data_IF_707182910959
#
_entry.id   IF_707182910959
#
_cell.length_a   1.000
_cell.length_b   1.000
_cell.length_c   1.000
_cell.angle_alpha   90.00
_cell.angle_beta   90.00
_cell.angle_gamma   90.00
#
_symmetry.space_group_name_H-M   'P 1'
#
loop_
_entity.id
_entity.type
_entity.pdbx_description
1 polymer ?
#
# COMPACT_ATOMS: atom_id res chain seq x y z
N UNK A 1 -29.91 -11.97 -2.74
CA UNK A 1 -28.75 -11.26 -2.70
C UNK A 1 -29.11 -10.32 -3.72
N UNK A 2 -29.04 -8.76 -3.66
CA UNK A 2 -28.81 -8.34 -4.76
C UNK A 2 -27.34 -8.52 -5.72
N UNK A 3 -27.13 -8.86 -6.72
CA UNK A 3 -26.01 -8.31 -7.84
C UNK A 3 -25.38 -7.52 -7.45
N UNK A 4 -24.71 -7.08 -7.35
CA UNK A 4 -23.58 -5.63 -7.52
C UNK A 4 -22.59 -5.42 -9.07
N UNK A 5 -22.61 -4.80 -9.91
CA UNK A 5 -22.10 -4.08 -10.83
C UNK A 5 -20.65 -4.55 -10.46
N UNK A 6 -19.96 -5.80 -11.01
CA UNK A 6 -19.04 -5.94 -11.33
C UNK A 6 -18.44 -6.12 -9.49
N UNK A 7 -18.92 -6.44 -8.45
CA UNK A 7 -18.11 -6.62 -7.20
C UNK A 7 -18.78 -8.62 -6.59
N UNK A 8 -18.07 -9.20 -6.35
CA UNK A 8 -17.80 -10.43 -6.24
C UNK A 8 -17.63 -10.30 -4.66
N UNK A 9 -18.40 -9.58 -3.79
CA UNK A 9 -18.30 -10.35 -2.44
C UNK A 9 -17.68 -11.68 -1.90
N UNK A 10 -17.55 -12.79 -2.60
CA UNK A 10 -17.34 -13.96 -1.54
C UNK A 10 -16.07 -14.24 -2.31
N UNK A 11 -15.30 -13.51 -3.77
CA UNK A 11 -13.89 -13.47 -3.66
C UNK A 11 -13.09 -11.79 -3.16
N UNK A 12 -13.46 -10.95 -2.82
CA UNK A 12 -13.40 -9.81 -2.25
C UNK A 12 -12.68 -10.59 -0.66
N UNK A 13 -13.53 -10.91 0.04
CA UNK A 13 -13.52 -11.55 1.68
C UNK A 13 -12.40 -12.53 1.17
N UNK A 14 -12.44 -13.41 0.75
CA UNK A 14 -11.24 -14.69 0.51
C UNK A 14 -9.76 -13.95 0.08
N UNK A 15 -9.58 -12.88 -0.85
CA UNK A 15 -8.59 -11.98 -0.61
C UNK A 15 -8.36 -11.26 0.52
N UNK A 16 -9.09 -10.73 0.67
CA UNK A 16 -8.84 -9.83 2.34
C UNK A 16 -8.06 -11.14 3.59
N UNK A 17 -8.78 -12.38 3.16
CA UNK A 17 -8.51 -13.44 4.47
C UNK A 17 -7.05 -13.81 4.52
N UNK A 18 -6.73 -14.27 3.17
CA UNK A 18 -5.53 -14.25 2.30
C UNK A 18 -4.28 -13.23 2.33
N UNK A 19 -4.70 -12.32 2.68
CA UNK A 19 -3.74 -11.28 3.01
C UNK A 19 -2.96 -11.15 4.30
N UNK A 20 -4.29 -11.22 4.82
CA UNK A 20 -3.97 -11.50 6.60
C UNK A 20 -4.25 -12.36 7.19
N UNK A 21 -3.75 -13.83 6.58
CA UNK A 21 -2.96 -15.05 6.87
C UNK A 21 -1.74 -14.98 6.97
N UNK A 22 -1.01 -14.08 6.29
CA UNK A 22 0.45 -13.79 5.70
C UNK A 22 1.11 -12.57 6.93
N UNK A 23 -0.18 -12.26 7.54
CA UNK A 23 0.73 -11.25 8.90
C UNK A 23 1.46 -11.89 9.53
N UNK A 24 1.96 -12.69 9.83
CA UNK A 24 3.56 -12.90 10.42
C UNK A 24 4.66 -12.83 9.66
N UNK A 25 4.25 -12.92 8.44
CA UNK A 25 5.21 -13.07 7.15
C UNK A 25 5.53 -11.55 7.08
N UNK A 26 4.32 -10.22 7.08
CA UNK A 26 4.53 -9.29 6.94
C UNK A 26 5.31 -8.48 7.99
N UNK A 27 5.01 -9.10 9.14
CA UNK A 27 5.41 -8.02 10.60
C UNK A 27 6.87 -8.25 10.94
N UNK A 28 6.93 -9.76 10.40
CA UNK A 28 8.46 -10.40 10.17
C UNK A 28 9.41 -9.50 9.37
N UNK A 29 9.32 -8.97 7.88
CA UNK A 29 9.61 -7.62 7.10
C UNK A 29 9.97 -6.67 8.07
N UNK A 30 8.87 -5.42 8.42
CA UNK A 30 8.97 -4.73 9.34
C UNK A 30 9.96 -5.00 10.60
N UNK A 31 10.14 -6.50 11.44
CA UNK A 31 10.96 -6.87 12.33
C UNK A 31 12.59 -6.57 11.69
N UNK A 32 13.16 -7.30 10.94
CA UNK A 32 14.40 -7.46 10.05
C UNK A 32 14.68 -6.07 9.70
N UNK A 33 13.51 -4.82 9.07
CA UNK A 33 13.66 -3.53 8.54
C UNK A 33 14.22 -2.92 9.98
N UNK A 34 13.77 -3.02 11.03
CA UNK A 34 14.20 -2.37 12.03
C UNK A 34 15.39 -2.97 13.07
N UNK A 35 15.81 -4.11 12.64
CA UNK A 35 16.70 -4.72 13.46
C UNK A 35 17.83 -4.34 12.78
N UNK A 36 18.13 -4.00 11.27
CA UNK A 36 19.50 -3.85 10.49
C UNK A 36 19.45 -2.41 10.45
N UNK A 37 18.61 -1.34 11.44
CA UNK A 37 18.57 0.00 11.38
C UNK A 37 18.21 0.75 10.16
N UNK A 38 17.63 1.90 9.93
CA UNK A 38 17.46 2.46 8.95
C UNK A 38 17.30 4.28 9.26
N UNK A 39 18.21 4.78 8.27
CA UNK A 39 18.20 6.47 8.57
C UNK A 39 16.86 7.19 8.24
N UNK A 40 15.71 6.74 7.49
CA UNK A 40 14.64 7.44 6.83
C UNK A 40 14.26 6.23 6.10
N UNK A 41 12.72 6.63 5.12
CA UNK A 41 11.66 6.13 4.82
C UNK A 41 11.23 6.81 3.75
N UNK A 42 11.59 5.81 2.47
CA UNK A 42 11.07 6.79 1.28
C UNK A 42 9.74 6.22 0.51
N UNK A 43 8.66 6.48 0.13
CA UNK A 43 7.97 5.95 -0.40
C UNK A 43 7.71 6.35 -1.99
N UNK A 44 7.73 5.56 -2.86
CA UNK A 44 7.59 5.57 -4.41
C UNK A 44 6.73 4.77 -5.50
N UNK A 45 6.30 5.42 -5.80
CA UNK A 45 5.57 4.53 -6.99
C UNK A 45 4.63 5.43 -8.00
N UNK A 46 3.75 5.10 -9.01
CA UNK A 46 3.08 5.58 -10.05
C UNK A 46 1.87 5.70 -10.17
N UNK A 47 0.80 6.64 -10.37
CA UNK A 47 -0.39 6.34 -10.61
C UNK A 47 -1.31 5.90 -9.03
N UNK A 48 -1.96 5.38 -9.49
CA UNK A 48 -2.82 4.63 -8.23
C UNK A 48 -2.10 3.85 -7.00
N UNK A 49 -0.80 3.11 -7.75
CA UNK A 49 0.03 2.63 -6.32
C UNK A 49 0.38 3.64 -5.92
N UNK A 50 0.77 4.71 -5.58
CA UNK A 50 1.66 5.94 -5.45
C UNK A 50 0.57 6.32 -4.42
N UNK A 51 -0.59 6.45 -4.99
CA UNK A 51 -2.14 6.93 -4.05
C UNK A 51 -2.69 6.34 -3.02
N UNK A 52 -2.88 4.91 -3.38
CA UNK A 52 -2.18 3.84 -2.44
C UNK A 52 -1.48 3.96 -1.35
N UNK A 53 -0.39 4.25 -1.48
CA UNK A 53 0.92 4.45 0.05
C UNK A 53 0.89 5.76 0.68
N UNK A 54 0.03 6.95 -0.31
CA UNK A 54 -0.13 8.40 0.39
C UNK A 54 -0.33 8.43 2.20
N UNK A 55 -1.35 7.66 2.04
CA UNK A 55 -1.88 7.20 3.80
C UNK A 55 -1.00 7.04 4.72
N UNK A 56 0.09 5.94 4.20
CA UNK A 56 0.97 5.39 5.13
C UNK A 56 1.54 6.12 5.35
N UNK A 57 2.60 7.49 4.40
CA UNK A 57 3.49 8.62 4.51
C UNK A 57 2.81 9.25 5.41
N UNK A 58 1.61 9.28 5.36
CA UNK A 58 0.71 10.48 6.47
C UNK A 58 0.80 9.93 7.67
N UNK A 59 0.67 8.50 8.11
CA UNK A 59 0.78 7.80 9.35
C UNK A 59 2.02 7.91 9.55
N UNK A 60 3.01 7.54 9.06
CA UNK A 60 4.15 7.90 9.26
C UNK A 60 4.84 9.48 10.00
N UNK A 61 4.26 10.25 9.15
CA UNK A 61 4.97 11.61 9.62
C UNK A 61 3.98 12.22 10.65
N UNK A 62 2.71 11.94 11.10
CA UNK A 62 1.86 12.00 11.78
C UNK A 62 2.14 11.55 13.41
N UNK A 63 2.99 10.18 13.29
CA UNK A 63 2.66 9.49 14.41
C UNK A 63 4.10 9.52 14.84
N UNK A 64 5.28 9.96 14.06
CA UNK A 64 6.48 9.68 14.97
C UNK A 64 7.59 10.61 14.32
N UNK A 65 8.97 10.91 14.75
CA UNK A 65 10.20 11.38 14.45
C UNK A 65 10.66 10.94 13.64
N UNK A 66 10.40 9.83 12.94
CA UNK A 66 11.02 8.98 11.58
C UNK A 66 10.91 10.07 10.18
N UNK A 67 12.09 9.84 9.92
CA UNK A 67 12.38 11.02 8.65
C UNK A 67 11.88 10.24 7.76
N UNK A 68 10.40 10.34 6.87
CA UNK A 68 9.76 10.13 5.28
C UNK A 68 9.83 11.05 4.46
N UNK A 69 10.14 10.85 3.79
CA UNK A 69 9.73 11.18 2.30
C UNK A 69 8.87 10.21 1.48
N UNK A 70 8.40 11.03 0.29
CA UNK A 70 7.34 10.50 -0.45
C UNK A 70 7.79 11.20 -2.16
N UNK A 71 7.82 10.76 -3.09
CA UNK A 71 7.81 11.19 -4.22
C UNK A 71 7.46 10.39 -5.76
N UNK A 72 6.49 10.81 -6.39
CA UNK A 72 6.29 9.69 -7.56
C UNK A 72 7.05 9.23 -8.21
N UNK A 73 7.53 7.90 -8.61
CA UNK A 73 8.64 7.93 -9.33
C UNK A 73 9.42 8.41 -10.66
N UNK A 74 8.41 8.83 -11.49
CA UNK A 74 9.18 9.87 -12.46
C UNK A 74 9.56 11.16 -11.99
N UNK A 75 9.00 11.62 -11.19
CA UNK A 75 9.66 13.05 -10.52
C UNK A 75 10.91 12.35 -9.80
N UNK A 76 10.81 11.42 -9.05
CA UNK A 76 12.15 10.69 -8.52
C UNK A 76 13.34 11.06 -9.44
N UNK A 77 13.13 10.27 -10.61
CA UNK A 77 14.30 9.76 -11.67
C UNK A 77 14.31 10.91 -12.47
N UNK A 78 13.40 12.24 -12.78
CA UNK A 78 13.72 13.32 -13.15
C UNK A 78 15.09 14.31 -11.55
N UNK A 79 14.79 14.08 -10.91
CA UNK A 79 14.81 15.14 -10.05
C UNK A 79 15.82 14.62 -9.13
N UNK A 80 16.08 13.32 -8.72
CA UNK A 80 16.25 12.82 -7.27
C UNK A 80 16.21 13.08 -6.18
N UNK A 81 16.76 12.91 -4.64
CA UNK A 81 16.40 12.97 -3.18
C UNK A 81 17.41 13.46 -2.85
N UNK A 82 18.28 13.89 -1.97
CA UNK A 82 19.19 14.12 -1.56
C UNK A 82 19.65 13.20 -0.02
N UNK A 83 18.31 13.09 0.37
CA UNK A 83 18.40 12.58 1.47
C UNK A 83 18.03 10.86 1.55
N UNK A 84 17.39 10.18 0.13
CA UNK A 84 17.96 9.19 -0.60
C UNK A 84 18.72 8.16 -0.90
N UNK A 85 19.18 7.75 0.24
CA UNK A 85 20.85 7.27 -0.20
C UNK A 85 20.76 5.56 0.65
N UNK A 86 22.15 5.02 0.36
CA UNK A 86 22.39 4.09 1.68
C UNK A 86 21.85 4.34 2.63
N UNK A 87 21.67 3.29 3.55
CA UNK A 87 20.48 3.31 5.01
C UNK A 87 19.21 3.51 4.51
N UNK A 88 18.25 4.37 3.85
CA UNK A 88 17.20 4.57 2.99
C UNK A 88 16.56 2.98 3.05
N UNK A 89 15.35 2.74 3.54
CA UNK A 89 13.73 1.91 3.05
C UNK A 89 13.10 2.50 2.51
N UNK A 90 12.87 1.94 1.10
CA UNK A 90 11.78 2.37 0.00
C UNK A 90 11.36 1.31 -0.15
N UNK A 91 9.83 2.11 -0.05
CA UNK A 91 8.70 1.34 -0.26
C UNK A 91 8.14 1.63 -2.00
N UNK A 92 7.80 0.59 -2.30
CA UNK A 92 7.22 0.83 -3.37
C UNK A 92 6.08 -0.47 -3.71
N UNK A 93 5.24 0.20 -5.05
CA UNK A 93 3.93 -0.75 -5.11
C UNK A 93 3.67 -0.59 -6.85
N UNK A 94 3.55 -1.83 -6.90
CA UNK A 94 2.91 -2.11 -8.60
C UNK A 94 2.11 -3.25 -8.62
N UNK A 95 1.09 -3.08 -8.96
CA UNK A 95 -0.02 -3.82 -9.70
C UNK A 95 0.17 -4.91 -10.76
N UNK A 96 1.31 -4.55 -11.54
CA UNK A 96 1.74 -5.56 -12.50
C UNK A 96 3.27 -5.84 -12.05
N UNK A 97 3.61 -5.28 -11.31
CA UNK A 97 5.31 -5.83 -10.81
C UNK A 97 6.51 -5.17 -12.43
N UNK A 98 5.83 -4.30 -13.22
CA UNK A 98 6.48 -3.92 -14.06
C UNK A 98 6.15 -2.43 -14.64
N UNK A 99 5.76 -1.73 -14.20
CA UNK A 99 5.64 -0.49 -14.47
C UNK A 99 6.80 0.73 -14.35
N UNK A 100 6.94 0.92 -15.83
CA UNK A 100 8.12 1.45 -16.03
C UNK A 100 8.48 2.55 -15.19
N UNK A 101 8.38 3.50 -14.47
CA UNK A 101 9.05 4.41 -14.28
C UNK A 101 9.06 3.95 -12.60
N UNK A 102 8.24 3.31 -12.20
CA UNK A 102 8.73 2.59 -10.45
C UNK A 102 9.78 1.58 -11.04
N UNK A 103 9.41 0.41 -12.32
CA UNK A 103 11.12 -0.20 -12.24
C UNK A 103 12.64 0.73 -12.08
N UNK A 104 12.47 1.40 -12.81
CA UNK A 104 12.90 2.68 -13.22
C UNK A 104 14.20 3.03 -11.89
N UNK A 105 12.79 3.46 -10.97
CA UNK A 105 13.04 3.97 -9.67
C UNK A 105 14.14 2.86 -8.78
N UNK A 106 13.42 1.74 -8.98
CA UNK A 106 13.46 0.97 -8.16
C UNK A 106 15.15 0.23 -8.44
N UNK A 107 15.22 0.54 -9.99
CA UNK A 107 16.86 -0.09 -10.63
C UNK A 107 18.01 1.25 -10.03
N UNK A 108 17.43 2.22 -9.81
CA UNK A 108 17.88 3.46 -9.19
C UNK A 108 18.49 3.74 -7.64
N UNK A 109 17.20 3.28 -7.42
CA UNK A 109 17.75 3.53 -5.73
C UNK A 109 18.66 2.17 -5.15
N UNK A 110 18.45 0.78 -5.80
CA UNK A 110 19.41 -0.10 -5.68
C UNK A 110 21.15 -0.09 -5.83
N UNK A 111 21.08 1.11 -6.86
CA UNK A 111 22.73 1.77 -7.36
C UNK A 111 23.01 2.64 -6.27
N UNK A 112 22.50 3.20 -5.48
CA UNK A 112 22.80 3.68 -4.46
C UNK A 112 22.42 3.04 -3.00
N UNK A 113 22.41 1.95 -2.79
CA UNK A 113 22.26 1.32 -1.75
C UNK A 113 21.33 0.75 -0.51
N UNK A 114 19.85 1.56 -1.62
CA UNK A 114 18.70 1.73 -0.74
C UNK A 114 17.95 0.08 -0.78
N UNK A 115 17.48 -0.29 0.76
CA UNK A 115 16.85 -1.33 0.52
C UNK A 115 15.56 -1.06 -0.12
N UNK A 116 15.00 -2.12 -0.68
CA UNK A 116 13.85 -1.98 -1.27
C UNK A 116 12.46 -3.02 -0.82
N UNK A 117 11.57 -2.54 -0.64
CA UNK A 117 10.47 -3.39 0.36
C UNK A 117 9.09 -3.33 -0.62
N UNK A 118 8.74 -4.24 -1.69
CA UNK A 118 7.76 -4.10 -2.78
C UNK A 118 6.63 -4.58 -2.14
N UNK A 119 4.83 -3.97 -2.17
CA UNK A 119 3.92 -4.90 -2.47
C UNK A 119 3.18 -4.58 -4.17
N UNK A 120 3.19 -6.49 -4.33
CA UNK A 120 2.77 -6.52 -5.93
C UNK A 120 2.02 -7.25 -5.91
N UNK A 121 0.95 -6.77 -7.12
CA UNK A 121 -0.08 -7.74 -7.38
C UNK A 121 0.34 -9.28 -8.41
N UNK A 122 1.27 -9.13 -8.90
CA UNK A 122 1.72 -10.06 -9.67
C UNK A 122 3.03 -11.07 -9.12
N UNK A 123 3.34 -11.88 -9.09
CA UNK A 123 3.63 -12.60 -9.03
C UNK A 123 5.26 -13.11 -10.03
N UNK A 124 6.02 -13.64 -9.29
CA UNK A 124 6.99 -13.50 -11.19
C UNK A 124 7.53 -12.46 -11.28
N UNK A 125 7.34 -10.88 -10.89
CA UNK A 125 7.22 -9.98 -11.57
C UNK A 125 8.97 -9.35 -11.48
N UNK A 126 9.07 -8.63 -12.22
CA UNK A 126 10.68 -8.18 -12.18
C UNK A 126 10.63 -6.89 -10.88
N UNK A 127 9.73 -6.32 -10.51
CA UNK A 127 9.68 -5.64 -9.01
C UNK A 127 9.77 -6.73 -7.82
N UNK A 128 9.36 -7.85 -8.12
CA UNK A 128 9.66 -8.90 -7.14
C UNK A 128 10.95 -9.29 -6.59
N UNK A 129 11.67 -9.84 -8.31
CA UNK A 129 13.25 -9.59 -8.35
C UNK A 129 14.30 -8.92 -8.14
N UNK A 130 13.95 -7.70 -8.06
CA UNK A 130 15.05 -6.48 -7.73
C UNK A 130 14.49 -6.38 -5.66
N UNK A 131 13.69 -6.41 -5.43
CA UNK A 131 13.52 -6.41 -4.00
C UNK A 131 13.85 -6.75 -3.25
N UNK A 132 14.31 -6.09 -1.75
CA UNK A 132 14.97 -7.16 -0.73
C UNK A 132 14.11 -8.08 -0.39
N UNK A 133 12.80 -7.34 0.00
CA UNK A 133 11.91 -7.68 0.71
C UNK A 133 10.15 -7.46 -0.13
N UNK A 134 9.53 -8.72 -0.92
CA UNK A 134 7.88 -8.59 -1.36
C UNK A 134 6.61 -9.55 -0.82
N UNK A 135 5.36 -8.42 -0.43
CA UNK A 135 4.68 -8.81 -0.68
C UNK A 135 3.65 -8.83 -1.51
N UNK A 136 3.44 -10.24 -2.03
CA UNK A 136 2.53 -10.30 -3.17
C UNK A 136 0.99 -11.00 -2.53
N UNK A 137 -0.15 -10.09 -3.23
CA UNK A 137 -1.38 -10.22 -2.69
C UNK A 137 -2.35 -10.39 -3.96
N UNK A 138 -2.07 -10.95 -4.82
CA UNK A 138 -2.70 -11.24 -6.53
C UNK A 138 -3.62 -10.32 -6.89
N UNK A 139 -4.70 -10.81 -7.33
CA UNK A 139 -5.61 -9.64 -8.58
C UNK A 139 -6.68 -8.98 -7.65
N UNK A 140 -6.47 -8.76 -6.80
CA UNK A 140 -7.50 -7.96 -5.58
C UNK A 140 -6.85 -7.70 -4.29
N UNK A 141 -8.49 -6.38 -3.96
CA UNK A 141 -8.17 -5.89 -2.73
C UNK A 141 -8.99 -6.27 -1.38
N UNK A 142 -8.55 -5.97 -0.57
CA UNK A 142 -7.54 -4.80 0.03
C UNK A 142 -5.97 -5.14 0.25
N UNK A 143 -5.36 -4.83 -0.73
CA UNK A 143 -3.85 -4.53 -0.51
C UNK A 143 -3.45 -3.78 0.42
N UNK A 144 -4.68 -3.00 0.74
CA UNK A 144 -3.99 -1.78 1.70
C UNK A 144 -3.63 -2.39 3.30
N UNK A 145 -4.67 -3.48 3.58
CA UNK A 145 -4.35 -4.32 4.83
C UNK A 145 -2.48 -4.54 4.66
N UNK A 146 -1.86 -4.80 4.02
CA UNK A 146 -0.45 -5.10 4.35
C UNK A 146 0.35 -4.21 4.62
N UNK A 147 -0.03 -2.64 4.23
CA UNK A 147 0.65 -1.72 4.55
C UNK A 147 0.32 -1.25 6.13
N UNK A 148 -0.83 -1.37 6.22
CA UNK A 148 -1.51 -1.17 7.58
C UNK A 148 -0.42 -2.51 8.49
N UNK A 149 -0.33 -3.54 8.45
CA UNK A 149 0.39 -4.32 9.22
C UNK A 149 2.12 -4.29 9.07
N UNK A 150 2.33 -3.65 8.09
CA UNK A 150 3.91 -3.23 7.83
C UNK A 150 4.60 -2.30 8.47
N UNK A 151 3.55 -1.07 8.04
CA UNK A 151 4.12 0.24 8.93
C UNK A 151 3.50 0.51 10.06
N UNK A 152 2.83 -0.42 10.50
CA UNK A 152 1.86 -0.24 11.96
C UNK A 152 2.64 -1.06 12.56
N UNK A 153 3.57 -2.21 12.10
CA UNK A 153 4.37 -3.25 13.19
C UNK A 153 5.51 -2.34 13.25
N UNK A 154 5.73 -1.43 12.25
CA UNK A 154 7.34 -0.62 12.34
C UNK A 154 7.03 0.49 13.07
N UNK A 155 6.21 1.10 12.88
CA UNK A 155 6.07 1.99 14.38
C UNK A 155 5.72 1.21 15.56
N UNK A 156 5.12 0.52 15.84
CA UNK A 156 5.42 -0.45 17.14
C UNK A 156 6.47 -0.79 17.51
N UNK A 157 7.76 -1.20 16.78
CA UNK A 157 8.79 -1.60 17.07
C UNK A 157 9.61 -0.44 17.84
N UNK A 158 9.33 0.78 16.91
CA UNK A 158 10.29 1.89 17.29
C UNK A 158 9.88 2.92 18.29
N UNK A 159 8.61 2.40 19.18
CA UNK A 159 7.79 2.97 19.77
C UNK A 159 7.06 3.83 19.95
N UNK A 160 6.19 4.30 18.60
CA UNK A 160 5.09 5.19 18.44
C UNK A 160 3.61 4.41 18.43
N UNK A 161 3.61 3.43 18.42
CA UNK A 161 2.29 2.66 18.38
C UNK A 161 1.86 1.11 19.12
N UNK A 162 2.08 1.79 20.46
CA UNK A 162 1.62 1.22 21.35
C UNK A 162 0.53 0.36 20.82
N UNK A 163 -0.80 0.61 20.67
CA UNK A 163 -1.92 0.38 20.25
C UNK A 163 -2.23 -1.04 19.22
N UNK A 164 -0.84 -0.85 18.42
CA UNK A 164 -0.60 -1.58 17.44
C UNK A 164 -1.42 -3.08 17.22
N UNK A 165 -0.72 -4.02 18.68
CA UNK A 165 -1.67 -5.19 18.96
C UNK A 165 -2.73 -5.53 18.36
N UNK A 166 -3.45 -4.73 19.09
CA UNK A 166 -5.07 -4.74 19.00
C UNK A 166 -5.82 -4.45 17.77
N UNK A 167 -4.64 -3.33 16.94
CA UNK A 167 -5.12 -2.79 15.69
C UNK A 167 -5.06 -3.75 14.75
N UNK A 168 -4.02 -4.65 14.88
CA UNK A 168 -3.47 -5.36 13.61
C UNK A 168 -4.46 -6.46 14.09
N UNK A 169 -4.94 -7.16 15.43
CA UNK A 169 -5.97 -8.21 15.40
C UNK A 169 -7.31 -7.54 15.20
N UNK A 170 -8.00 -6.55 14.95
CA UNK A 170 -8.73 -6.53 14.34
C UNK A 170 -9.33 -5.53 13.00
N UNK A 171 -8.21 -5.75 12.18
CA UNK A 171 -7.86 -5.70 10.95
C UNK A 171 -8.26 -7.03 10.10
N UNK A 172 -8.26 -7.50 10.74
CA UNK A 172 -9.07 -9.25 9.97
C UNK A 172 -10.18 -8.94 9.64
N UNK A 173 -11.11 -8.13 10.30
CA UNK A 173 -12.30 -7.64 9.97
C UNK A 173 -13.09 -6.26 8.95
N UNK A 174 -11.58 -5.96 8.51
CA UNK A 174 -11.45 -4.93 7.66
C UNK A 174 -12.11 -5.12 6.15
N UNK A 175 -11.84 -6.51 5.64
CA UNK A 175 -12.75 -6.80 4.69
C UNK A 175 -14.22 -6.75 4.54
N UNK A 176 -14.63 -7.26 5.81
CA UNK A 176 -16.28 -7.52 6.31
C UNK A 176 -16.97 -6.08 6.38
N UNK A 177 -15.95 -5.22 6.71
CA UNK A 177 -16.48 -3.64 6.84
C UNK A 177 -16.57 -3.20 5.70
N UNK A 178 -15.87 -3.36 4.71
CA UNK A 178 -15.76 -2.42 3.77
C UNK A 178 -17.17 -3.08 2.52
N UNK A 179 -17.37 -4.78 2.98
CA UNK A 179 -18.06 -4.94 1.59
C UNK A 179 -19.70 -4.37 2.45
N UNK A 180 -19.62 -4.09 4.08
CA UNK A 180 -20.75 -3.56 4.35
C UNK A 180 -21.29 -2.17 4.08
N UNK A 181 -20.08 -1.94 3.98
CA UNK A 181 -20.13 -0.32 3.40
C UNK A 181 -20.57 -0.03 2.33
N UNK A 182 -19.97 -1.28 1.43
CA UNK A 182 -19.89 -1.08 0.01
C UNK A 182 -21.33 -1.50 -0.07
N UNK A 183 -22.17 -2.17 0.43
CA UNK A 183 -23.74 -3.06 0.06
C UNK A 183 -24.80 -1.67 0.75
N UNK A 184 -24.24 -1.17 2.02
CA UNK A 184 -25.33 0.12 2.60
C UNK A 184 -25.26 1.07 1.83
N UNK A 185 -24.00 1.65 0.83
CA UNK A 185 -24.10 2.84 -0.15
C UNK A 185 -25.01 2.33 -1.27
N UNK A 186 -24.82 1.09 -2.14
CA UNK A 186 -25.39 0.80 -3.36
C UNK A 186 -26.74 1.66 -3.94
N UNK A 187 -27.89 1.33 -2.92
CA UNK A 187 -28.77 1.92 -3.40
C UNK A 187 -28.88 3.50 -3.74
N UNK A 188 -27.80 4.49 -2.90
CA UNK A 188 -27.64 5.75 -3.02
C UNK A 188 -26.43 6.14 -4.42
N UNK A 189 -26.07 5.62 -4.60
CA UNK A 189 -24.99 5.14 -5.64
C UNK A 189 -25.63 5.13 -6.99
N UNK A 190 -26.96 3.66 -6.99
CA UNK A 190 -27.67 3.93 -8.41
C UNK A 190 -28.29 5.38 -7.88
N UNK A 191 -29.01 5.71 -7.18
CA UNK A 191 -30.22 7.12 -7.38
C UNK A 191 -28.79 8.25 -8.05
N UNK A 192 -27.38 8.41 -7.27
CA UNK A 192 -27.13 9.88 -7.77
C UNK A 192 -26.88 9.39 -9.21
N UNK A 193 -26.19 7.84 -9.77
CA UNK A 193 -25.89 7.78 -11.60
C UNK A 193 -27.47 8.22 -12.36
N UNK A 194 -28.41 7.83 -11.69
CA UNK A 194 -30.11 8.12 -11.91
C UNK A 194 -30.01 9.64 -12.28
N UNK A 195 -29.75 10.20 -11.13
CA UNK A 195 -29.82 11.78 -10.90
C UNK A 195 -29.19 12.50 -12.10
N UNK A 196 -28.34 11.55 -12.21
CA UNK A 196 -26.86 12.80 -12.77
C UNK A 196 -26.07 12.25 -13.96
N UNK A 197 -26.77 10.91 -14.58
CA UNK A 197 -26.13 10.61 -15.61
C UNK A 197 -26.47 11.35 -16.96
N UNK A 198 -27.38 12.23 -17.29
CA UNK A 198 -27.22 13.31 -18.18
C UNK A 198 -26.69 14.48 -18.25
N UNK A 199 -25.48 14.52 -17.09
CA UNK A 199 -25.12 15.61 -17.13
C UNK A 199 -24.17 15.52 -17.80
N UNK A 200 -23.39 16.56 -18.40
CA UNK A 200 -22.33 16.26 -20.25
C UNK A 200 -20.71 16.14 -19.23
N UNK A 201 -20.35 16.54 -17.62
CA UNK A 201 -19.23 15.83 -17.23
C UNK A 201 -19.51 15.13 -15.85
N UNK A 202 -18.64 14.28 -15.28
CA UNK A 202 -19.13 14.76 -13.54
C UNK A 202 -17.61 14.63 -13.36
N UNK A 203 -17.68 14.95 -12.60
CA UNK A 203 -15.53 14.66 -11.99
C UNK A 203 -16.32 14.19 -10.40
N UNK A 204 -14.66 13.21 -10.43
CA UNK A 204 -15.06 12.45 -8.94
C UNK A 204 -13.97 12.90 -8.77
N UNK A 205 -14.42 13.24 -7.09
CA UNK A 205 -12.19 13.50 -6.29
C UNK A 205 -12.84 12.24 -4.84
N UNK A 206 -11.77 11.67 -4.90
CA UNK A 206 -11.79 10.26 -3.53
C UNK A 206 -10.48 10.95 -2.94
N UNK A 207 -9.71 10.53 -1.94
CA UNK A 207 -9.15 10.38 -1.60
C UNK A 207 -8.60 8.35 -1.48
#
# INVERSE_FOLDING_TARGET
MKEMVNFDEQNFLKIGASIYEKRSMIEHIAEVICKEDFTNLFFTSSGGSQAMMDPFWDMVNEMSDIQVYRMNSAEYLACGHNQVKEGTVAFLASKSGDTKETMAAAKVLKEKGVRLVSVIGKSDSPLETISDYSVVYGDGRPQELILYLLIGKLLHIEGYFDAYPQFADELKHLPQVLCDVRIAVDEKAKQYAQDYHKEPYNIWIGS
#
